data_IF_321754973952
#
_entry.id   IF_321754973952
#
_cell.length_a   1.000
_cell.length_b   1.000
_cell.length_c   1.000
_cell.angle_alpha   90.00
_cell.angle_beta   90.00
_cell.angle_gamma   90.00
#
_symmetry.space_group_name_H-M   'P 1'
#
loop_
_entity.id
_entity.type
_entity.pdbx_description
1 polymer ?
#
# COMPACT_ATOMS: atom_id res chain seq x y z
N UNK A 1 -10.24 0.48 2.97
CA UNK A 1 -11.77 -0.43 2.77
C UNK A 1 -12.30 0.67 4.27
N UNK A 2 -13.42 0.49 4.01
CA UNK A 2 -14.08 2.02 5.07
C UNK A 2 -14.38 1.74 6.00
N UNK A 3 -13.84 2.52 6.70
CA UNK A 3 -13.93 2.37 8.32
C UNK A 3 -15.33 2.89 8.83
N UNK A 4 -16.94 1.54 8.81
CA UNK A 4 -18.00 1.98 8.76
C UNK A 4 -17.99 2.51 10.80
N UNK A 5 -18.32 3.71 10.64
CA UNK A 5 -18.95 4.33 12.03
C UNK A 5 -19.89 3.22 12.74
N UNK A 6 -19.51 2.26 14.10
CA UNK A 6 -20.59 1.39 14.60
C UNK A 6 -21.12 2.99 15.24
N UNK A 7 -22.51 3.26 14.76
CA UNK A 7 -23.43 4.01 15.64
C UNK A 7 -23.70 2.74 16.90
N UNK A 8 -23.44 2.88 18.29
CA UNK A 8 -24.24 2.42 19.26
C UNK A 8 -25.62 2.48 18.92
N UNK A 9 -26.46 1.54 18.60
CA UNK A 9 -27.59 1.88 18.82
C UNK A 9 -28.15 1.91 20.35
N UNK A 10 -28.64 2.93 20.86
CA UNK A 10 -29.03 3.28 22.30
C UNK A 10 -30.41 2.76 22.65
N UNK A 11 -30.50 1.48 23.08
CA UNK A 11 -31.88 0.96 23.56
C UNK A 11 -31.56 0.66 25.05
N UNK A 12 -31.33 1.32 25.72
CA UNK A 12 -31.07 0.86 27.04
C UNK A 12 -32.24 1.16 27.92
N UNK A 13 -32.83 0.47 28.68
CA UNK A 13 -34.03 0.85 29.76
C UNK A 13 -33.76 1.87 30.60
N UNK A 14 -34.77 2.85 31.28
CA UNK A 14 -33.86 3.49 31.84
C UNK A 14 -34.55 2.70 33.51
N UNK A 15 -33.57 2.01 33.64
CA UNK A 15 -33.15 2.08 35.31
C UNK A 15 -32.31 3.51 35.60
N UNK A 16 -32.74 3.71 36.86
CA UNK A 16 -32.37 4.62 37.84
C UNK A 16 -30.95 4.22 38.26
N UNK A 17 -29.79 5.03 37.58
CA UNK A 17 -28.57 4.51 38.81
C UNK A 17 -28.62 5.70 40.03
N UNK A 18 -28.78 4.84 41.14
CA UNK A 18 -28.48 5.58 42.11
C UNK A 18 -26.86 5.53 42.41
N UNK A 19 -26.04 6.94 42.48
CA UNK A 19 -25.05 7.57 42.51
C UNK A 19 -24.12 6.74 42.59
N UNK A 20 -23.51 6.38 41.79
CA UNK A 20 -22.01 6.45 41.46
C UNK A 20 -21.68 7.08 39.87
N UNK A 21 -21.42 8.52 39.90
CA UNK A 21 -20.93 8.75 38.57
C UNK A 21 -19.14 8.77 38.57
N UNK A 22 -18.87 7.24 38.60
CA UNK A 22 -17.26 7.48 38.36
C UNK A 22 -17.26 6.86 37.62
N UNK A 23 -16.44 7.69 36.35
CA UNK A 23 -15.89 7.55 35.19
C UNK A 23 -15.11 6.13 35.68
N UNK A 24 -14.57 5.37 34.61
CA UNK A 24 -13.27 3.93 34.85
C UNK A 24 -12.30 4.64 35.05
N UNK A 25 -11.66 4.15 36.60
CA UNK A 25 -9.99 5.27 36.41
C UNK A 25 -9.42 4.53 35.67
N UNK A 26 -8.38 5.55 34.96
CA UNK A 26 -7.66 5.15 33.54
C UNK A 26 -6.18 5.06 34.22
N UNK A 27 -5.84 3.99 35.09
CA UNK A 27 -4.77 3.82 35.46
C UNK A 27 -3.30 3.52 34.62
N UNK A 28 -3.41 3.23 33.29
CA UNK A 28 -2.41 3.58 32.38
C UNK A 28 -1.89 5.13 31.94
N UNK A 29 -3.12 5.90 32.52
CA UNK A 29 -2.49 7.58 32.95
C UNK A 29 -1.34 7.53 33.76
N UNK A 30 -0.89 7.21 35.06
CA UNK A 30 -0.27 7.03 35.61
C UNK A 30 0.99 5.86 35.53
N UNK A 31 0.69 4.84 34.99
CA UNK A 31 1.40 3.25 34.69
C UNK A 31 1.55 2.84 33.32
N UNK A 32 2.20 3.61 32.60
CA UNK A 32 2.14 2.33 30.85
C UNK A 32 2.51 1.38 30.67
N UNK A 33 3.28 0.69 32.06
CA UNK A 33 3.61 -0.22 31.98
C UNK A 33 3.03 -1.73 32.52
N UNK A 34 1.98 -1.16 33.20
CA UNK A 34 1.02 -1.61 34.24
C UNK A 34 0.29 -2.62 33.18
N UNK A 35 0.83 -4.17 33.23
CA UNK A 35 0.02 -5.41 32.65
C UNK A 35 -0.76 -6.06 33.12
N UNK A 36 -0.90 -5.72 34.28
CA UNK A 36 -1.79 -6.52 35.66
C UNK A 36 -2.75 -6.07 36.69
N UNK A 37 -3.85 -6.20 36.40
CA UNK A 37 -4.68 -5.49 37.60
C UNK A 37 -6.13 -5.68 38.06
N UNK A 38 -6.58 -5.50 39.44
CA UNK A 38 -7.81 -5.81 39.50
C UNK A 38 -8.55 -5.11 39.55
N UNK A 39 -10.05 -5.40 39.22
CA UNK A 39 -10.78 -4.42 38.77
C UNK A 39 -12.87 -5.20 39.21
N UNK A 40 -13.45 -4.25 39.52
CA UNK A 40 -14.45 -4.73 39.61
C UNK A 40 -15.21 -4.25 38.59
N UNK A 41 -16.18 -5.64 38.16
CA UNK A 41 -17.56 -4.77 36.61
C UNK A 41 -18.45 -3.92 37.72
N UNK A 42 -18.20 -3.12 36.29
CA UNK A 42 -19.44 -2.24 37.33
C UNK A 42 -21.14 -2.32 36.27
N UNK A 43 -21.07 -3.24 34.73
CA UNK A 43 -21.78 -3.38 33.89
C UNK A 43 -21.27 -4.54 32.82
N UNK A 44 -22.12 -5.00 32.55
CA UNK A 44 -22.34 -6.17 31.28
C UNK A 44 -23.61 -5.52 30.32
N UNK A 45 -23.05 -5.22 29.30
CA UNK A 45 -24.09 -4.87 28.50
C UNK A 45 -24.01 -5.73 27.14
N UNK A 46 -24.92 -6.09 25.94
CA UNK A 46 -24.83 -7.19 24.93
C UNK A 46 -24.06 -5.95 24.22
N UNK A 47 -23.08 -5.85 23.22
CA UNK A 47 -22.69 -5.29 22.08
C UNK A 47 -22.57 -6.31 20.78
N UNK A 48 -22.65 -5.23 19.90
CA UNK A 48 -22.63 -6.12 18.50
C UNK A 48 -21.33 -6.71 18.21
N UNK A 49 -20.65 -7.92 18.36
CA UNK A 49 -19.66 -8.17 18.23
C UNK A 49 -18.62 -9.29 19.55
N UNK A 50 -19.84 -9.34 20.66
CA UNK A 50 -19.88 -9.60 21.90
C UNK A 50 -20.66 -8.96 23.22
N UNK A 51 -19.88 -9.42 24.04
CA UNK A 51 -20.06 -8.69 25.28
C UNK A 51 -19.47 -7.23 25.47
N UNK A 52 -20.01 -6.06 26.19
CA UNK A 52 -19.10 -5.13 26.54
C UNK A 52 -19.06 -4.84 27.86
N UNK A 53 -17.96 -4.62 28.78
CA UNK A 53 -18.00 -4.65 30.25
C UNK A 53 -17.60 -3.45 30.28
N UNK A 54 -17.84 -2.13 31.70
CA UNK A 54 -17.20 -1.51 31.98
C UNK A 54 -16.77 -1.82 33.38
N UNK A 55 -15.43 -1.64 33.65
CA UNK A 55 -15.01 -1.99 34.75
C UNK A 55 -14.81 -0.49 36.14
N UNK A 56 -14.53 -0.49 37.20
CA UNK A 56 -13.69 0.85 38.09
C UNK A 56 -12.63 1.17 37.73
N UNK A 57 -12.01 0.21 37.24
CA UNK A 57 -10.20 1.10 36.66
C UNK A 57 -9.98 -0.18 35.90
N UNK A 58 -9.18 0.82 34.94
CA UNK A 58 -8.68 -0.20 33.69
C UNK A 58 -7.39 0.54 33.35
N UNK A 59 -6.53 -0.82 32.92
CA UNK A 59 -5.21 -0.59 32.48
C UNK A 59 -4.85 -0.98 30.67
N UNK A 60 -5.68 -1.49 30.12
CA UNK A 60 -6.46 -1.31 28.69
C UNK A 60 -6.41 -0.05 28.25
N UNK A 61 -5.82 0.47 26.78
CA UNK A 61 -5.68 1.39 26.66
C UNK A 61 -7.05 1.25 25.08
N UNK A 62 -7.73 2.42 25.44
CA UNK A 62 -8.83 2.40 24.08
C UNK A 62 -8.55 3.46 23.41
N UNK A 63 -9.05 3.17 22.18
CA UNK A 63 -8.28 3.82 20.12
C UNK A 63 -8.65 4.93 20.78
N UNK A 64 -7.82 5.99 21.01
CA UNK A 64 -7.72 7.14 21.23
C UNK A 64 -6.42 8.03 20.28
N UNK A 65 -6.53 9.42 20.49
CA UNK A 65 -5.60 10.17 19.70
C UNK A 65 -4.35 9.44 19.15
N UNK A 66 -4.61 8.76 18.01
CA UNK A 66 -3.99 8.07 17.05
C UNK A 66 -3.39 6.75 17.49
N UNK A 67 -3.37 6.36 18.52
CA UNK A 67 -3.49 4.90 19.19
C UNK A 67 -4.55 4.10 18.42
N UNK A 68 -3.87 2.65 18.53
CA UNK A 68 -5.10 1.67 18.86
C UNK A 68 -5.15 0.93 20.14
N UNK A 69 -6.26 0.41 20.14
CA UNK A 69 -6.34 -0.29 21.66
C UNK A 69 -5.59 -1.33 21.94
N UNK A 70 -5.54 -1.45 23.37
CA UNK A 70 -4.90 -2.59 23.69
C UNK A 70 -5.86 -3.99 23.68
N UNK A 71 -5.15 -5.46 23.85
CA UNK A 71 -5.82 -6.46 23.52
C UNK A 71 -5.40 -7.06 25.33
N UNK A 72 -5.85 -8.29 25.28
CA UNK A 72 -5.61 -9.29 26.37
C UNK A 72 -6.77 -10.37 27.06
N UNK A 73 -6.93 -10.61 28.40
CA UNK A 73 -7.48 -11.07 29.05
C UNK A 73 -7.87 -10.54 29.94
N UNK A 74 -9.47 -10.83 30.91
CA UNK A 74 -10.45 -10.68 31.84
C UNK A 74 -10.76 -12.12 32.68
N UNK A 75 -10.00 -12.32 33.98
CA UNK A 75 -10.44 -13.49 34.67
C UNK A 75 -11.04 -13.27 35.70
N UNK A 76 -12.46 -13.94 36.10
CA UNK A 76 -13.07 -14.00 37.33
C UNK A 76 -12.40 -14.62 38.89
N UNK A 77 -11.80 -13.72 39.53
CA UNK A 77 -10.88 -13.83 40.54
C UNK A 77 -11.69 -14.54 42.13
N UNK A 78 -12.99 -14.18 41.98
CA UNK A 78 -13.72 -14.51 43.40
C UNK A 78 -14.31 -15.74 43.67
N UNK A 79 -14.11 -16.45 42.68
CA UNK A 79 -15.07 -18.06 43.13
C UNK A 79 -13.61 -19.19 42.47
N UNK A 80 -13.56 -19.84 43.24
CA UNK A 80 -12.37 -21.39 42.91
C UNK A 80 -13.48 -22.37 42.20
N UNK A 81 -14.98 -22.26 41.52
CA UNK A 81 -15.33 -23.51 41.48
C UNK A 81 -16.01 -22.14 39.77
N UNK A 82 -15.48 -21.34 39.92
CA UNK A 82 -15.81 -20.59 38.65
C UNK A 82 -14.99 -19.53 37.72
N UNK A 83 -14.12 -20.95 36.94
CA UNK A 83 -13.41 -20.32 36.13
C UNK A 83 -14.17 -19.37 34.75
N UNK A 84 -14.08 -18.26 34.84
CA UNK A 84 -14.54 -17.77 33.33
C UNK A 84 -13.07 -16.73 33.03
N UNK A 85 -13.04 -17.18 31.91
CA UNK A 85 -11.42 -16.58 31.07
C UNK A 85 -12.15 -15.65 29.51
N UNK A 86 -11.61 -14.54 29.47
CA UNK A 86 -13.07 -13.87 28.34
C UNK A 86 -11.69 -12.73 27.87
N UNK A 87 -11.64 -13.22 26.45
CA UNK A 87 -10.79 -12.10 25.56
C UNK A 87 -10.90 -11.17 25.25
N UNK A 88 -9.96 -9.95 25.88
CA UNK A 88 -10.15 -8.35 25.36
C UNK A 88 -9.83 -8.08 24.05
N UNK A 89 -10.80 -8.42 22.90
CA UNK A 89 -10.51 -7.97 21.68
C UNK A 89 -10.55 -6.57 21.43
N UNK A 90 -11.25 -5.53 21.90
CA UNK A 90 -11.44 -4.42 21.15
C UNK A 90 -11.91 -3.26 22.65
N UNK A 91 -11.02 -2.41 22.83
CA UNK A 91 -11.11 -1.37 24.21
C UNK A 91 -11.59 -0.11 23.19
N UNK A 92 -12.72 0.75 23.75
CA UNK A 92 -13.28 1.75 23.46
C UNK A 92 -13.59 2.93 24.58
N UNK A 93 -13.60 4.19 23.90
CA UNK A 93 -14.48 4.95 24.81
C UNK A 93 -15.92 5.25 24.91
N UNK A 94 -16.40 5.35 25.56
CA UNK A 94 -17.70 6.33 25.75
C UNK A 94 -17.82 7.36 25.17
N UNK A 95 -18.45 7.88 24.51
CA UNK A 95 -18.47 9.18 24.47
C UNK A 95 -19.66 10.26 24.72
N UNK A 96 -20.72 9.57 25.63
CA UNK A 96 -20.91 10.08 26.33
C UNK A 96 -20.64 9.99 27.94
N UNK A 97 -20.17 8.64 28.32
CA UNK A 97 -20.02 9.15 30.36
C UNK A 97 -18.44 9.07 30.16
N UNK A 98 -17.53 8.80 29.38
CA UNK A 98 -16.10 8.73 28.97
C UNK A 98 -15.57 7.67 29.87
N UNK A 99 -16.58 6.42 29.94
CA UNK A 99 -15.91 5.21 30.05
C UNK A 99 -15.11 4.55 29.35
N UNK A 100 -14.39 3.75 29.73
CA UNK A 100 -13.31 2.42 29.03
C UNK A 100 -14.42 1.21 28.92
N UNK A 101 -15.06 1.15 28.18
CA UNK A 101 -15.81 -0.43 26.96
C UNK A 101 -14.99 -1.17 26.62
N UNK A 102 -14.64 -2.53 27.16
CA UNK A 102 -13.99 -3.87 26.91
C UNK A 102 -15.02 -4.70 25.87
N UNK A 103 -14.65 -4.74 24.83
CA UNK A 103 -15.15 -5.56 24.05
C UNK A 103 -14.46 -7.45 24.16
N UNK A 104 -15.36 -8.15 24.87
CA UNK A 104 -14.76 -9.35 25.30
C UNK A 104 -15.92 -10.40 24.53
N UNK A 105 -15.28 -11.72 24.57
CA UNK A 105 -15.55 -13.04 24.03
C UNK A 105 -15.35 -13.53 24.64
N UNK A 106 -16.20 -14.72 25.00
CA UNK A 106 -15.80 -16.14 25.74
C UNK A 106 -15.15 -17.07 25.46
N UNK A 107 -14.10 -18.02 25.78
CA UNK A 107 -13.66 -18.66 25.33
C UNK A 107 -14.02 -20.31 25.25
N UNK A 108 -14.98 -20.66 25.32
CA UNK A 108 -15.58 -21.62 25.42
C UNK A 108 -16.98 -21.69 24.36
N UNK A 109 -17.62 -20.89 24.52
CA UNK A 109 -18.97 -20.73 24.13
C UNK A 109 -20.08 -20.83 24.29
N UNK A 110 -20.06 -21.07 25.80
CA UNK A 110 -20.67 -20.90 27.22
C UNK A 110 -20.96 -19.77 27.60
N UNK A 111 -22.32 -19.48 27.57
CA UNK A 111 -23.02 -18.44 28.18
C UNK A 111 -22.33 -17.43 29.22
N UNK A 112 -21.71 -16.44 28.36
CA UNK A 112 -20.99 -14.83 29.77
C UNK A 112 -21.62 -15.09 30.54
N UNK A 113 -21.02 -15.75 31.81
CA UNK A 113 -21.13 -15.64 33.27
C UNK A 113 -20.64 -14.41 34.38
N UNK A 114 -20.37 -13.64 33.70
CA UNK A 114 -20.19 -12.19 33.76
C UNK A 114 -21.24 -11.18 34.40
N UNK A 115 -21.06 -10.84 35.79
CA UNK A 115 -21.36 -10.02 36.37
C UNK A 115 -21.31 -8.77 37.09
N UNK A 116 -22.59 -7.94 36.75
CA UNK A 116 -21.67 -6.16 37.63
C UNK A 116 -21.62 -6.78 39.15
N UNK A 117 -20.38 -6.51 40.03
CA UNK A 117 -19.80 -6.82 41.55
C UNK A 117 -18.70 -8.11 41.22
N UNK A 118 -18.43 -8.43 40.05
CA UNK A 118 -17.98 -9.51 40.27
C UNK A 118 -16.22 -8.78 40.13
N UNK A 119 -15.32 -9.27 40.63
CA UNK A 119 -13.54 -8.79 40.30
C UNK A 119 -12.98 -9.77 39.85
N UNK A 120 -12.69 -8.68 38.85
CA UNK A 120 -11.60 -9.52 37.30
C UNK A 120 -10.21 -9.05 37.60
N UNK A 121 -9.46 -10.11 37.00
CA UNK A 121 -7.96 -9.56 36.69
C UNK A 121 -7.61 -9.45 35.33
N UNK A 122 -7.25 -8.53 35.07
CA UNK A 122 -7.17 -8.24 33.78
C UNK A 122 -5.73 -8.55 33.41
N UNK A 123 -5.53 -8.93 32.42
CA UNK A 123 -3.94 -8.87 32.03
C UNK A 123 -3.91 -8.56 30.28
N UNK A 124 -3.14 -7.79 30.33
CA UNK A 124 -2.45 -7.14 28.96
C UNK A 124 -1.83 -7.70 27.96
N UNK A 125 -1.58 -7.78 26.81
CA UNK A 125 -1.22 -8.40 25.75
C UNK A 125 0.43 -6.89 26.04
N UNK A 126 1.39 -7.61 26.67
CA UNK A 126 2.70 -7.34 26.54
C UNK A 126 3.65 -6.83 25.77
N UNK A 127 3.64 -7.75 24.76
CA UNK A 127 3.87 -7.44 23.01
C UNK A 127 3.04 -6.50 22.55
N UNK A 128 2.08 -6.86 22.66
CA UNK A 128 0.79 -5.20 21.72
C UNK A 128 1.47 -4.20 22.40
N UNK A 129 1.17 -3.86 23.71
CA UNK A 129 1.56 -2.98 25.17
C UNK A 129 2.91 -2.10 24.44
N UNK A 130 3.92 -3.37 24.46
CA UNK A 130 5.32 -2.45 24.00
C UNK A 130 5.76 -1.63 22.89
N UNK A 131 5.02 -2.48 21.92
CA UNK A 131 4.60 -2.25 20.64
C UNK A 131 4.31 -0.75 20.32
N UNK A 132 2.77 -0.49 21.24
CA UNK A 132 2.11 0.56 20.80
C UNK A 132 3.42 1.99 21.51
N UNK A 133 3.91 1.47 23.01
CA UNK A 133 4.51 2.71 23.27
C UNK A 133 5.85 3.10 22.99
N UNK A 134 6.43 2.04 21.99
CA UNK A 134 7.56 2.38 20.68
C UNK A 134 6.88 2.92 20.03
N UNK A 135 6.23 2.88 19.21
CA UNK A 135 5.14 3.65 18.19
C UNK A 135 5.03 5.31 18.64
N UNK A 136 4.65 5.08 19.47
CA UNK A 136 3.33 6.61 20.32
C UNK A 136 5.06 7.11 20.22
N UNK A 137 5.46 6.69 21.42
CA UNK A 137 6.89 7.77 22.09
C UNK A 137 7.89 7.82 20.68
N UNK A 138 7.90 7.66 19.86
CA UNK A 138 8.80 7.82 18.63
C UNK A 138 7.85 8.66 17.46
N UNK A 139 6.86 8.97 17.71
CA UNK A 139 6.27 9.61 16.92
C UNK A 139 6.44 11.13 17.44
N UNK A 140 6.47 10.88 19.14
CA UNK A 140 6.47 12.57 19.73
C UNK A 140 8.06 12.63 19.55
N UNK A 141 9.06 12.24 19.47
CA UNK A 141 9.94 12.34 19.00
C UNK A 141 10.41 12.56 17.67
N UNK A 142 10.27 12.13 16.96
CA UNK A 142 9.52 12.60 15.32
C UNK A 142 9.12 13.63 15.36
N UNK A 143 8.41 14.02 15.19
CA UNK A 143 7.32 15.64 15.38
C UNK A 143 8.35 16.52 16.08
N UNK A 144 8.80 16.22 17.08
CA UNK A 144 9.77 17.03 17.87
C UNK A 144 11.02 17.60 16.78
N UNK A 145 11.56 16.73 16.47
CA UNK A 145 12.29 16.78 15.11
C UNK A 145 12.45 17.72 14.33
N UNK A 146 10.82 17.42 13.55
CA UNK A 146 10.68 17.57 12.29
C UNK A 146 10.15 19.15 12.33
N UNK A 147 9.85 19.67 14.05
CA UNK A 147 9.29 20.75 14.31
C UNK A 147 10.98 21.86 14.71
N UNK A 148 11.97 21.53 15.66
CA UNK A 148 13.10 21.84 16.07
C UNK A 148 13.64 21.85 14.71
N UNK A 149 13.81 21.25 13.58
CA UNK A 149 15.08 21.80 12.71
C UNK A 149 14.33 22.82 11.69
N UNK A 150 13.03 22.27 11.68
CA UNK A 150 12.41 23.29 10.09
C UNK A 150 10.96 23.68 10.58
N UNK A 151 10.42 23.58 11.94
CA UNK A 151 9.32 24.31 12.15
C UNK A 151 8.27 24.20 11.66
N UNK A 152 7.89 22.73 11.22
CA UNK A 152 6.86 21.44 10.66
C UNK A 152 6.18 21.20 11.59
N UNK A 153 5.07 21.35 11.42
CA UNK A 153 4.30 21.21 12.93
C UNK A 153 3.50 19.66 12.11
N UNK A 154 3.48 18.91 13.14
CA UNK A 154 2.33 17.48 12.95
C UNK A 154 1.18 18.17 13.00
N UNK A 155 0.02 17.59 11.81
CA UNK A 155 -1.00 17.97 12.29
C UNK A 155 -2.22 16.77 12.07
N UNK A 156 -1.66 15.38 12.00
CA UNK A 156 -2.35 14.15 12.66
C UNK A 156 -1.18 13.19 12.71
N UNK A 157 -1.65 11.94 13.20
CA UNK A 157 -1.10 11.32 13.27
C UNK A 157 -1.99 9.89 13.65
N UNK A 158 -1.34 8.69 12.84
CA UNK A 158 -2.28 7.56 13.06
C UNK A 158 -1.43 6.03 12.99
N UNK A 159 -1.25 5.59 13.62
CA UNK A 159 -0.87 3.79 14.15
C UNK A 159 -1.60 3.00 13.53
N UNK A 160 -1.15 2.13 12.69
CA UNK A 160 -1.34 1.17 11.79
C UNK A 160 -0.62 0.05 12.18
N UNK A 161 -0.73 -1.50 11.85
CA UNK A 161 -0.42 -2.89 12.23
C UNK A 161 0.64 -2.62 11.52
N UNK A 162 1.42 -2.28 10.65
CA UNK A 162 2.05 -2.57 9.78
C UNK A 162 3.73 -1.24 10.28
N UNK A 163 2.63 -0.27 10.37
CA UNK A 163 3.61 1.13 10.03
C UNK A 163 2.74 2.46 10.83
N UNK A 164 3.59 3.52 11.04
CA UNK A 164 2.62 4.52 11.61
C UNK A 164 2.84 5.67 10.97
N UNK A 165 2.07 6.76 11.17
CA UNK A 165 2.28 7.91 10.04
C UNK A 165 1.93 9.53 11.01
N UNK A 166 2.74 10.31 10.11
CA UNK A 166 2.65 11.47 10.58
C UNK A 166 2.54 12.54 9.23
N UNK A 167 0.89 13.06 9.57
CA UNK A 167 1.36 14.49 8.22
C UNK A 167 1.15 15.55 8.98
N UNK A 168 2.29 16.27 7.92
CA UNK A 168 3.66 17.63 8.28
C UNK A 168 2.61 18.47 7.01
N UNK A 169 2.46 19.40 8.37
CA UNK A 169 2.34 21.10 7.58
C UNK A 169 2.59 21.77 6.40
N UNK A 170 3.47 21.04 5.41
CA UNK A 170 4.52 21.31 4.74
C UNK A 170 3.52 20.78 2.86
N UNK A 171 3.99 21.79 1.70
CA UNK A 171 3.51 21.41 0.83
C UNK A 171 4.74 20.37 -0.15
N UNK A 172 6.06 20.16 0.26
CA UNK A 172 7.22 19.61 0.20
C UNK A 172 8.10 19.43 1.29
N UNK A 173 8.44 18.00 0.78
CA UNK A 173 9.54 17.96 2.30
C UNK A 173 11.17 17.25 1.18
N UNK A 174 12.28 17.75 1.35
CA UNK A 174 13.05 17.26 0.30
C UNK A 174 13.20 15.76 1.26
N UNK A 175 14.61 14.78 0.63
CA UNK A 175 15.29 13.50 1.56
C UNK A 175 15.97 14.00 1.92
N UNK A 176 16.84 15.13 1.70
CA UNK A 176 17.90 15.48 3.12
C UNK A 176 17.04 16.67 4.50
N UNK A 177 16.25 16.70 4.17
CA UNK A 177 15.00 17.07 5.16
C UNK A 177 14.67 15.90 5.91
N UNK A 178 13.90 14.75 5.80
CA UNK A 178 13.87 13.53 6.27
C UNK A 178 14.97 12.87 6.86
N UNK A 179 16.08 12.51 6.05
CA UNK A 179 17.68 12.22 6.76
C UNK A 179 17.78 12.66 7.89
N UNK A 180 17.72 14.09 7.89
CA UNK A 180 18.25 15.10 8.94
C UNK A 180 17.22 15.04 10.34
N UNK A 181 16.14 14.71 10.34
CA UNK A 181 15.02 14.84 11.24
C UNK A 181 15.20 12.88 11.91
N UNK A 182 15.11 12.40 11.26
CA UNK A 182 15.05 10.76 11.47
C UNK A 182 16.95 10.94 12.14
N UNK A 183 17.80 11.37 11.90
CA UNK A 183 18.89 11.13 12.32
C UNK A 183 18.73 11.38 13.89
N UNK A 184 18.59 12.97 14.34
CA UNK A 184 18.23 13.77 15.54
C UNK A 184 17.13 12.76 16.04
N UNK A 185 16.05 12.32 15.52
CA UNK A 185 15.22 11.55 16.01
C UNK A 185 15.43 9.86 16.90
N UNK A 186 16.76 9.49 16.13
CA UNK A 186 17.27 8.21 16.73
C UNK A 186 18.94 9.06 17.51
N UNK A 187 19.50 10.42 17.39
CA UNK A 187 20.06 10.70 18.02
C UNK A 187 19.75 10.77 19.88
N UNK A 188 18.05 11.45 20.09
CA UNK A 188 18.01 11.81 21.36
C UNK A 188 17.36 10.11 21.85
N UNK A 189 17.46 9.19 20.74
CA UNK A 189 16.75 7.95 21.35
C UNK A 189 18.07 7.05 22.03
N UNK A 190 19.02 7.26 21.29
CA UNK A 190 20.54 6.92 21.81
C UNK A 190 20.96 7.80 22.74
N UNK A 191 20.38 8.72 23.67
CA UNK A 191 20.89 9.27 24.50
C UNK A 191 19.96 9.00 25.72
N UNK A 192 18.76 8.20 25.54
CA UNK A 192 18.31 7.95 26.54
C UNK A 192 17.58 8.61 27.61
N UNK A 193 17.06 9.64 27.06
CA UNK A 193 16.57 10.78 27.78
C UNK A 193 15.33 10.47 28.83
N UNK A 194 15.14 10.49 29.91
CA UNK A 194 13.53 10.70 30.83
C UNK A 194 12.92 10.66 29.78
N UNK A 195 11.59 10.09 29.92
CA UNK A 195 9.99 10.33 29.51
C UNK A 195 8.89 10.46 30.54
N UNK A 196 8.45 11.45 31.17
CA UNK A 196 7.76 11.64 32.61
C UNK A 196 6.66 11.72 32.09
N UNK A 197 5.66 11.62 33.31
CA UNK A 197 4.32 11.98 33.09
C UNK A 197 3.98 13.04 34.03
N UNK A 198 3.55 14.20 33.48
CA UNK A 198 3.03 15.38 34.43
C UNK A 198 1.90 15.44 34.24
N UNK A 199 1.15 16.39 35.15
CA UNK A 199 -0.07 16.99 35.53
C UNK A 199 -0.14 18.26 35.62
N UNK A 200 -0.54 18.92 34.91
CA UNK A 200 -0.76 20.82 35.17
C UNK A 200 -2.29 20.98 34.55
N UNK A 201 -2.24 22.37 35.35
CA UNK A 201 -3.66 23.24 34.64
C UNK A 201 -3.01 23.60 33.45
N UNK A 202 -4.46 24.09 32.68
CA UNK A 202 -4.15 24.71 31.07
C UNK A 202 -3.46 25.91 31.71
N UNK A 203 -3.57 26.61 32.40
CA UNK A 203 -2.39 28.00 33.06
C UNK A 203 -1.63 27.70 33.32
N UNK A 204 -1.00 26.97 33.62
CA UNK A 204 0.54 26.13 34.16
C UNK A 204 1.04 25.63 33.02
N UNK A 205 0.28 24.95 32.14
CA UNK A 205 0.89 24.29 30.53
C UNK A 205 1.31 25.28 29.20
N UNK A 206 0.27 26.52 30.03
CA UNK A 206 1.03 27.35 28.50
C UNK A 206 2.09 28.51 28.93
N UNK A 207 2.22 28.61 30.84
CA UNK A 207 3.79 28.76 31.13
C UNK A 207 4.64 28.00 30.57
N UNK A 208 4.48 26.52 31.09
CA UNK A 208 5.76 25.42 30.27
C UNK A 208 5.65 25.69 28.96
N UNK A 209 5.38 25.95 28.20
CA UNK A 209 5.81 26.29 26.60
C UNK A 209 4.67 25.04 26.48
N UNK A 210 3.82 24.21 26.51
CA UNK A 210 2.98 23.21 26.09
C UNK A 210 3.01 23.37 24.62
N UNK A 211 3.19 22.86 23.28
CA UNK A 211 3.08 22.75 22.35
C UNK A 211 1.72 23.54 21.66
N UNK A 212 0.85 22.08 22.27
CA UNK A 212 -0.66 21.91 22.19
C UNK A 212 -1.38 21.75 23.00
N UNK A 213 -2.25 23.00 23.36
CA UNK A 213 -3.65 22.70 24.50
C UNK A 213 -4.41 22.40 23.99
N UNK A 214 -5.34 21.49 23.97
CA UNK A 214 -6.50 20.80 23.30
C UNK A 214 -7.80 21.79 24.18
N UNK A 215 -9.01 22.26 23.04
CA UNK A 215 -9.67 23.42 23.05
C UNK A 215 -10.75 22.62 24.60
N UNK A 216 -10.94 21.37 24.77
CA UNK A 216 -11.65 21.08 26.06
C UNK A 216 -11.00 20.16 26.97
N UNK A 217 -10.56 20.90 28.00
CA UNK A 217 -9.96 20.89 29.50
C UNK A 217 -10.96 20.89 30.04
N UNK A 218 -10.97 19.97 31.31
CA UNK A 218 -11.77 20.09 32.39
C UNK A 218 -11.20 20.76 33.27
N UNK A 219 -10.33 19.91 34.04
CA UNK A 219 -9.58 20.19 35.13
C UNK A 219 -8.02 19.88 35.23
N UNK A 220 -7.27 19.18 34.54
CA UNK A 220 -6.21 18.86 34.55
C UNK A 220 -5.61 18.13 33.29
N UNK A 221 -4.32 18.49 32.20
CA UNK A 221 -3.75 18.06 31.11
C UNK A 221 -2.74 17.32 31.77
N UNK A 222 -2.73 15.78 31.17
CA UNK A 222 -1.50 14.82 31.19
C UNK A 222 -0.58 15.37 30.03
N UNK A 223 0.62 15.73 30.60
CA UNK A 223 1.53 16.05 30.10
C UNK A 223 2.91 14.91 29.91
N UNK A 224 3.61 14.96 28.73
CA UNK A 224 4.43 13.66 28.61
C UNK A 224 5.83 14.83 28.17
N UNK A 225 6.75 14.43 29.18
CA UNK A 225 7.89 15.88 29.50
C UNK A 225 9.15 14.72 28.67
N UNK A 226 9.60 14.99 27.08
CA UNK A 226 10.85 14.27 26.90
C UNK A 226 12.16 15.09 27.41
N UNK A 227 12.74 15.28 28.69
CA UNK A 227 13.46 15.64 28.67
C UNK A 227 14.33 16.24 27.67
N UNK A 228 14.49 17.77 27.93
CA UNK A 228 14.73 18.67 27.35
C UNK A 228 14.83 18.64 25.94
N UNK A 229 14.09 18.20 25.38
CA UNK A 229 13.31 17.60 23.85
C UNK A 229 12.21 18.23 23.53
N UNK A 230 10.97 17.51 24.09
CA UNK A 230 9.41 17.76 23.71
C UNK A 230 8.75 17.65 25.30
N UNK A 231 7.86 18.94 24.98
CA UNK A 231 6.56 18.51 26.21
C UNK A 231 5.18 18.93 25.37
N UNK A 232 4.51 17.95 26.04
CA UNK A 232 3.18 17.91 24.74
C UNK A 232 1.74 17.55 25.71
N UNK A 233 1.12 17.54 25.44
CA UNK A 233 -0.33 16.76 25.98
C UNK A 233 -0.52 15.48 25.28
N UNK A 234 -0.77 14.82 25.90
CA UNK A 234 -0.67 13.42 25.19
C UNK A 234 -1.72 12.48 26.38
N UNK A 235 -2.64 11.73 26.04
CA UNK A 235 -3.80 10.57 26.76
C UNK A 235 -3.20 9.44 26.29
N UNK A 236 -1.85 9.08 25.57
CA UNK A 236 -1.71 7.88 25.02
C UNK A 236 -0.62 6.94 25.88
N UNK A 237 -0.15 6.29 25.45
CA UNK A 237 1.12 5.27 26.28
C UNK A 237 2.56 5.29 26.19
N UNK A 238 3.45 6.00 26.85
CA UNK A 238 4.89 6.13 26.23
C UNK A 238 5.88 5.14 27.18
N UNK A 239 6.87 5.15 26.56
CA UNK A 239 8.01 4.86 27.16
C UNK A 239 8.55 5.42 28.43
N UNK A 240 9.11 4.85 29.18
CA UNK A 240 9.92 5.35 30.00
C UNK A 240 11.12 5.84 29.97
N UNK A 241 12.07 5.67 28.90
CA UNK A 241 12.85 6.80 28.39
C UNK A 241 13.06 6.69 27.25
N UNK A 242 13.55 7.80 26.22
CA UNK A 242 13.94 7.66 24.57
C UNK A 242 14.74 6.05 24.36
N UNK A 243 15.63 5.43 25.00
CA UNK A 243 16.39 4.37 24.29
C UNK A 243 15.14 3.16 24.79
N UNK A 244 14.13 3.07 25.19
CA UNK A 244 13.31 2.28 25.22
C UNK A 244 12.41 2.16 23.53
N UNK A 245 12.38 3.37 23.29
CA UNK A 245 12.00 3.53 21.79
C UNK A 245 12.47 2.48 20.63
N UNK A 246 14.07 2.42 21.19
CA UNK A 246 14.94 1.69 19.89
C UNK A 246 15.33 2.28 18.86
N UNK A 247 14.54 1.92 17.58
CA UNK A 247 15.21 3.14 16.57
C UNK A 247 13.95 3.48 15.83
N UNK A 248 14.36 4.67 15.10
CA UNK A 248 12.96 5.45 13.95
C UNK A 248 13.77 5.01 12.65
N UNK A 249 13.09 4.20 11.81
CA UNK A 249 12.96 4.02 10.28
C UNK A 249 11.98 5.02 9.71
N UNK A 250 12.21 6.30 8.95
CA UNK A 250 11.41 6.89 7.81
C UNK A 250 11.42 5.57 6.66
N UNK A 251 10.28 5.44 5.88
CA UNK A 251 9.71 4.25 5.06
C UNK A 251 9.65 5.43 3.62
N UNK A 252 8.49 5.94 3.47
CA UNK A 252 8.25 6.36 2.36
C UNK A 252 7.05 7.80 2.60
N UNK A 253 7.32 8.92 1.51
CA UNK A 253 6.26 10.24 1.87
C UNK A 253 5.59 10.16 0.77
N UNK A 254 4.53 10.81 0.92
CA UNK A 254 3.50 10.95 0.00
C UNK A 254 2.41 12.41 0.12
N UNK A 255 2.20 12.78 -0.67
CA UNK A 255 0.97 14.41 -1.02
C UNK A 255 -0.12 13.72 -0.44
N UNK A 256 -0.48 14.69 0.76
CA UNK A 256 -1.69 14.34 1.27
C UNK A 256 -2.60 16.02 0.77
N UNK A 257 -3.99 15.74 1.15
CA UNK A 257 -4.63 17.16 1.25
C UNK A 257 -4.01 18.67 2.02
N UNK A 258 -3.61 17.76 3.22
CA UNK A 258 -3.03 18.45 4.29
C UNK A 258 -1.41 19.02 4.48
N UNK A 259 -0.69 18.45 3.48
CA UNK A 259 0.59 18.46 3.72
C UNK A 259 0.97 17.28 3.28
N UNK A 260 2.23 16.64 3.93
CA UNK A 260 2.98 15.51 2.94
C UNK A 260 2.62 14.61 4.59
N UNK A 261 2.52 13.31 4.14
CA UNK A 261 2.30 12.17 4.37
C UNK A 261 3.99 11.62 5.25
N UNK A 262 4.23 11.10 6.26
CA UNK A 262 6.01 10.57 6.18
C UNK A 262 5.18 9.10 7.27
N UNK A 263 5.55 8.30 6.28
CA UNK A 263 5.54 6.66 7.08
C UNK A 263 6.77 6.54 7.43
N UNK A 264 6.73 6.22 9.09
CA UNK A 264 8.25 5.50 9.67
C UNK A 264 7.54 4.06 10.47
N UNK A 265 8.69 3.52 10.90
CA UNK A 265 8.12 2.22 12.02
C UNK A 265 9.26 2.51 13.03
N UNK A 266 8.69 2.07 14.29
CA UNK A 266 9.67 2.20 15.60
C UNK A 266 9.93 0.70 16.36
N UNK A 267 11.53 0.57 17.12
CA UNK A 267 11.69 -0.81 17.72
C UNK A 267 11.27 -1.67 17.21
N UNK A 268 10.57 -2.83 17.81
CA UNK A 268 10.66 -3.84 16.67
C UNK A 268 10.00 -4.59 15.61
N UNK A 269 9.31 -3.34 15.16
CA UNK A 269 8.97 -3.01 13.89
C UNK A 269 9.87 -2.44 13.20
N UNK A 270 10.91 -1.94 12.96
CA UNK A 270 11.99 -0.84 12.35
C UNK A 270 12.74 -2.21 12.39
N UNK A 271 13.25 -3.27 13.23
CA UNK A 271 14.09 -4.40 12.89
C UNK A 271 13.53 -5.14 12.08
N UNK A 272 12.24 -5.48 12.06
CA UNK A 272 11.81 -6.17 11.43
C UNK A 272 11.65 -6.36 9.74
N UNK A 273 11.00 -4.95 9.81
CA UNK A 273 11.22 -4.47 8.43
C UNK A 273 12.61 -3.86 7.51
N UNK A 274 13.87 -3.88 8.82
CA UNK A 274 15.29 -4.06 8.22
C UNK A 274 15.48 -4.73 7.46
N UNK A 275 15.03 -6.01 8.19
CA UNK A 275 15.83 -7.80 8.02
C UNK A 275 14.68 -8.02 6.44
N UNK A 276 13.45 -7.46 6.58
CA UNK A 276 12.84 -7.70 5.45
C UNK A 276 13.63 -7.25 4.16
N UNK A 277 13.97 -6.01 3.98
CA UNK A 277 13.98 -5.18 2.83
C UNK A 277 15.99 -5.97 2.77
N UNK A 278 16.65 -6.76 3.71
CA UNK A 278 17.95 -6.70 3.36
C UNK A 278 17.68 -8.69 2.81
N UNK A 279 16.79 -9.50 3.28
CA UNK A 279 16.22 -10.69 2.70
C UNK A 279 15.89 -10.31 0.72
N UNK A 280 15.20 -9.27 0.96
CA UNK A 280 14.54 -9.22 -0.55
C UNK A 280 15.44 -8.27 -1.55
N UNK A 281 16.64 -7.70 -0.58
CA UNK A 281 17.89 -7.16 -1.25
C UNK A 281 18.95 -9.09 -1.88
N UNK A 282 18.70 -9.49 -0.64
CA UNK A 282 19.68 -10.61 -1.12
C UNK A 282 19.69 -11.35 -1.80
N UNK A 283 18.13 -11.86 -2.08
CA UNK A 283 17.52 -12.65 -2.95
C UNK A 283 17.51 -11.64 -4.92
N UNK A 284 17.50 -10.55 -4.29
CA UNK A 284 17.32 -10.09 -5.76
C UNK A 284 19.01 -9.99 -6.27
N UNK A 285 20.14 -10.17 -5.21
CA UNK A 285 21.62 -9.53 -5.86
C UNK A 285 21.92 -10.88 -6.16
N UNK A 286 21.25 -12.03 -5.45
CA UNK A 286 21.37 -13.69 -6.01
C UNK A 286 21.02 -13.64 -7.26
N UNK A 287 20.05 -13.26 -7.61
CA UNK A 287 19.64 -13.60 -9.31
C UNK A 287 20.79 -13.29 -10.52
N UNK A 288 21.18 -12.13 -10.07
CA UNK A 288 22.64 -11.53 -10.82
C UNK A 288 23.94 -11.58 -10.63
N UNK A 289 24.51 -12.68 -9.51
CA UNK A 289 25.17 -12.88 -8.77
C UNK A 289 26.09 -11.59 -8.65
N UNK A 290 25.62 -11.05 -7.44
CA UNK A 290 26.20 -9.79 -7.05
C UNK A 290 26.36 -9.64 -5.83
N UNK A 291 26.61 -8.71 -5.06
CA UNK A 291 26.78 -8.11 -4.02
C UNK A 291 25.67 -7.27 -3.79
N UNK A 292 24.58 -7.16 -2.41
CA UNK A 292 23.35 -5.97 -2.22
C UNK A 292 23.86 -4.68 -3.04
N UNK A 293 24.90 -4.19 -2.91
CA UNK A 293 25.20 -2.93 -3.26
C UNK A 293 25.00 -2.60 -4.54
N UNK A 294 25.17 -3.49 -5.29
CA UNK A 294 25.65 -3.80 -6.67
C UNK A 294 24.23 -3.76 -7.62
N UNK A 295 23.79 -4.52 -7.24
CA UNK A 295 22.19 -4.62 -7.44
C UNK A 295 21.28 -3.76 -8.36
N UNK A 296 21.60 -2.42 -7.93
CA UNK A 296 20.73 -1.00 -8.96
C UNK A 296 21.67 -0.84 -10.03
N UNK A 297 23.44 -1.48 -9.89
CA UNK A 297 24.22 -1.10 -11.14
C UNK A 297 23.90 -2.37 -11.90
N UNK A 298 23.71 -3.94 -11.97
CA UNK A 298 23.48 -4.64 -12.75
C UNK A 298 22.18 -4.82 -13.46
N UNK A 299 21.13 -4.12 -12.59
CA UNK A 299 19.67 -3.78 -13.30
C UNK A 299 19.91 -2.89 -14.50
N UNK A 300 20.53 -2.00 -13.94
CA UNK A 300 20.93 -0.75 -15.46
C UNK A 300 21.51 -1.49 -16.01
N UNK A 301 22.76 -2.61 -16.15
CA UNK A 301 22.78 -2.87 -17.27
C UNK A 301 22.64 -4.32 -18.26
N UNK A 302 21.55 -4.88 -17.06
CA UNK A 302 21.04 -5.42 -17.79
C UNK A 302 19.56 -4.95 -19.00
N UNK A 303 19.02 -4.08 -18.35
CA UNK A 303 18.36 -2.83 -19.11
C UNK A 303 19.22 -2.29 -20.89
N UNK A 304 20.23 -2.41 -20.31
CA UNK A 304 21.18 -1.78 -21.73
C UNK A 304 21.35 -2.92 -22.56
N UNK A 305 21.68 -4.39 -22.43
CA UNK A 305 21.99 -5.06 -22.50
C UNK A 305 20.81 -5.38 -23.35
N UNK A 306 19.34 -5.46 -22.93
CA UNK A 306 18.29 -5.94 -23.50
C UNK A 306 17.70 -4.64 -24.43
N UNK A 307 18.12 -3.48 -24.19
CA UNK A 307 17.73 -2.78 -25.76
C UNK A 307 18.67 -2.96 -26.69
N UNK A 308 20.17 -3.19 -26.42
CA UNK A 308 20.82 -3.65 -27.63
C UNK A 308 20.51 -5.00 -28.46
N UNK A 309 20.39 -5.73 -27.26
CA UNK A 309 19.59 -6.96 -27.94
C UNK A 309 18.43 -6.94 -28.95
N UNK A 310 17.92 -6.32 -28.58
CA UNK A 310 16.59 -5.61 -29.23
C UNK A 310 16.85 -4.80 -30.15
N UNK A 311 17.81 -3.84 -30.31
CA UNK A 311 17.88 -3.51 -31.40
C UNK A 311 18.94 -4.06 -32.44
N UNK A 312 19.66 -4.98 -32.39
CA UNK A 312 20.25 -6.41 -33.28
C UNK A 312 19.51 -6.83 -33.59
N UNK A 313 18.87 -7.38 -33.29
CA UNK A 313 17.07 -8.31 -33.36
C UNK A 313 16.86 -7.69 -34.59
N UNK A 314 16.34 -5.96 -34.31
CA UNK A 314 15.69 -5.70 -35.08
C UNK A 314 16.27 -5.55 -36.68
N UNK A 315 17.92 -4.91 -36.52
CA UNK A 315 18.81 -4.87 -37.49
C UNK A 315 18.45 -6.28 -38.33
N UNK A 316 18.92 -7.52 -37.40
CA UNK A 316 18.66 -8.58 -38.55
C UNK A 316 17.53 -9.11 -38.76
N UNK A 317 16.31 -8.79 -38.38
CA UNK A 317 14.70 -9.16 -38.87
C UNK A 317 15.14 -8.05 -40.21
N UNK A 318 15.44 -6.74 -40.56
CA UNK A 318 15.66 -5.95 -41.46
C UNK A 318 16.38 -6.92 -42.95
N UNK A 319 17.46 -7.15 -42.30
CA UNK A 319 17.99 -7.81 -43.38
C UNK A 319 17.60 -9.36 -43.73
N UNK A 320 16.82 -9.89 -43.62
CA UNK A 320 16.07 -11.27 -43.75
C UNK A 320 15.06 -10.45 -44.46
N UNK A 321 14.31 -9.28 -43.96
CA UNK A 321 12.97 -8.85 -44.64
C UNK A 321 13.46 -8.65 -46.11
N UNK A 322 14.56 -7.73 -46.42
CA UNK A 322 15.21 -7.52 -47.73
C UNK A 322 15.36 -8.41 -48.35
N UNK A 323 16.58 -9.50 -48.08
CA UNK A 323 16.97 -10.88 -48.72
C UNK A 323 15.51 -11.88 -48.79
N UNK A 324 14.26 -11.71 -48.54
CA UNK A 324 13.12 -12.32 -48.43
C UNK A 324 12.02 -11.58 -49.45
N UNK A 325 12.80 -10.02 -49.62
CA UNK A 325 11.56 -9.37 -50.51
C UNK A 325 12.33 -9.53 -51.97
N UNK A 326 13.86 -9.55 -52.18
CA UNK A 326 14.56 -9.56 -53.16
C UNK A 326 13.83 -11.11 -53.78
N UNK A 327 14.11 -12.32 -52.82
CA UNK A 327 13.64 -13.40 -53.36
C UNK A 327 12.34 -13.37 -53.58
N UNK A 328 11.41 -13.13 -53.18
CA UNK A 328 9.97 -13.43 -53.33
C UNK A 328 9.52 -12.19 -54.96
N UNK A 329 10.41 -11.41 -55.26
CA UNK A 329 10.16 -10.33 -56.28
C UNK A 329 11.04 -11.14 -57.36
N UNK A 330 11.52 -11.76 -57.32
CA UNK A 330 12.77 -12.45 -58.20
C UNK A 330 11.49 -13.77 -59.42
N UNK A 331 10.69 -14.49 -57.80
CA UNK A 331 10.00 -15.24 -58.32
C UNK A 331 8.36 -14.58 -58.83
N UNK A 332 7.94 -13.45 -58.35
CA UNK A 332 7.02 -13.18 -58.28
C UNK A 332 6.04 -12.67 -60.59
N UNK A 333 4.87 -14.00 -60.91
CA UNK A 333 4.27 -13.00 -61.53
C UNK A 333 4.20 -11.34 -61.92
N UNK A 334 4.86 -11.36 -63.39
CA UNK A 334 4.28 -9.85 -63.69
C UNK A 334 2.64 -9.47 -64.23
N UNK A 335 2.00 -8.67 -63.71
CA UNK A 335 0.81 -8.40 -64.52
C UNK A 335 0.69 -6.79 -64.73
N UNK A 336 0.74 -6.49 -65.59
CA UNK A 336 0.36 -4.85 -66.18
C UNK A 336 1.43 -3.88 -65.66
N UNK A 337 2.92 -4.73 -65.67
CA UNK A 337 4.26 -4.01 -65.50
C UNK A 337 4.60 -3.74 -63.90
N UNK A 338 3.42 -4.57 -63.03
CA UNK A 338 4.28 -4.55 -61.62
C UNK A 338 3.91 -5.73 -61.47
N UNK A 339 4.69 -6.57 -60.31
CA UNK A 339 4.83 -7.90 -59.55
C UNK A 339 3.88 -8.26 -58.45
N UNK A 340 3.22 -9.24 -58.61
CA UNK A 340 2.09 -9.37 -57.88
C UNK A 340 2.80 -10.42 -56.42
N UNK A 341 3.38 -10.25 -55.17
CA UNK A 341 3.47 -11.32 -54.31
C UNK A 341 2.48 -11.43 -54.07
N UNK A 342 1.92 -13.04 -53.52
CA UNK A 342 1.02 -13.70 -52.92
C UNK A 342 1.55 -14.46 -52.00
N UNK A 343 1.33 -14.51 -50.40
CA UNK A 343 2.54 -15.45 -49.63
C UNK A 343 1.93 -15.69 -48.15
N UNK A 344 1.66 -16.53 -47.83
CA UNK A 344 1.32 -17.48 -46.42
C UNK A 344 2.49 -17.56 -45.53
N UNK A 345 3.09 -16.92 -44.23
CA UNK A 345 3.66 -17.73 -43.79
C UNK A 345 3.35 -17.82 -42.58
N UNK A 346 3.14 -19.61 -42.09
CA UNK A 346 3.14 -19.86 -41.08
C UNK A 346 3.59 -19.77 -39.55
N UNK A 347 4.85 -19.12 -39.34
CA UNK A 347 5.69 -18.79 -38.13
C UNK A 347 5.98 -17.78 -38.20
N UNK A 348 5.52 -16.40 -38.87
CA UNK A 348 6.00 -15.32 -39.24
C UNK A 348 4.89 -14.49 -37.96
N UNK A 349 5.25 -13.56 -37.74
CA UNK A 349 4.93 -12.63 -36.95
C UNK A 349 3.69 -11.55 -38.19
N UNK A 350 2.97 -10.21 -37.29
CA UNK A 350 2.25 -9.90 -38.25
C UNK A 350 4.09 -8.46 -38.35
N UNK A 351 4.23 -8.23 -37.07
CA UNK A 351 5.57 -7.00 -37.67
C UNK A 351 6.66 -7.15 -38.71
N UNK A 352 6.92 -8.56 -38.90
CA UNK A 352 7.46 -8.90 -39.90
C UNK A 352 7.31 -8.58 -41.14
N UNK A 353 5.71 -9.76 -41.18
CA UNK A 353 5.57 -9.28 -42.66
C UNK A 353 4.85 -7.92 -42.96
N UNK A 354 4.73 -6.82 -42.37
CA UNK A 354 4.51 -5.68 -42.37
C UNK A 354 6.10 -5.00 -43.00
N UNK A 355 7.09 -5.51 -42.47
CA UNK A 355 8.21 -4.57 -42.48
C UNK A 355 8.75 -5.54 -44.10
N UNK A 356 8.36 -6.76 -44.45
CA UNK A 356 8.54 -7.77 -45.41
C UNK A 356 7.69 -7.01 -46.51
N UNK A 357 6.63 -6.40 -46.42
CA UNK A 357 5.25 -6.11 -47.29
C UNK A 357 6.16 -4.31 -47.58
N UNK A 358 7.00 -3.74 -46.79
CA UNK A 358 7.65 -2.25 -47.17
C UNK A 358 8.91 -2.68 -47.87
N UNK A 359 9.63 -3.76 -47.32
CA UNK A 359 10.80 -3.83 -48.52
C UNK A 359 10.36 -3.96 -49.93
N UNK A 360 9.19 -5.17 -50.00
CA UNK A 360 8.57 -5.57 -51.29
C UNK A 360 8.32 -4.16 -52.49
N UNK A 361 7.95 -3.55 -51.54
CA UNK A 361 6.82 -1.96 -52.10
C UNK A 361 8.55 -1.02 -52.79
N UNK A 362 8.98 -0.99 -51.51
CA UNK A 362 10.38 0.21 -52.12
C UNK A 362 10.80 -0.47 -53.32
N UNK A 363 11.30 -1.59 -53.39
CA UNK A 363 12.82 -2.52 -54.21
C UNK A 363 11.80 -2.20 -55.25
N UNK A 364 10.86 -2.62 -55.90
CA UNK A 364 10.27 -2.51 -57.10
C UNK A 364 8.87 -1.95 -57.41
N UNK A 365 8.12 -1.74 -58.40
CA UNK A 365 6.87 -1.50 -58.73
C UNK A 365 6.27 -2.60 -58.52
N UNK A 366 5.50 -3.25 -57.08
CA UNK A 366 5.17 -4.41 -56.93
C UNK A 366 3.29 -3.95 -55.98
N UNK A 367 2.78 -5.13 -55.78
CA UNK A 367 1.63 -5.66 -54.93
C UNK A 367 2.02 -6.67 -54.69
N UNK A 368 1.75 -6.44 -52.58
CA UNK A 368 2.13 -7.43 -51.97
C UNK A 368 0.99 -8.17 -51.10
N UNK A 369 0.64 -9.17 -50.48
CA UNK A 369 -0.51 -9.61 -50.24
C UNK A 369 -0.10 -10.95 -49.54
N UNK A 370 0.09 -10.49 -47.93
CA UNK A 370 1.13 -11.52 -47.18
C UNK A 370 -0.28 -11.70 -45.98
N UNK A 371 0.04 -13.13 -45.40
CA UNK A 371 -0.57 -13.32 -44.73
C UNK A 371 0.09 -14.15 -43.52
N UNK A 372 -0.01 -14.43 -41.92
CA UNK A 372 0.58 -14.95 -41.43
C UNK A 372 -0.11 -15.65 -40.32
N UNK A 373 0.18 -16.61 -39.82
CA UNK A 373 -0.60 -17.93 -39.26
C UNK A 373 -0.05 -17.27 -37.66
N UNK A 374 0.20 -18.76 -36.63
CA UNK A 374 0.49 -18.15 -34.93
C UNK A 374 -0.80 -17.48 -34.56
N UNK A 375 0.05 -17.00 -33.11
CA UNK A 375 -1.70 -16.86 -32.56
C UNK A 375 -2.64 -15.81 -32.21
N UNK A 376 -2.62 -14.64 -33.22
CA UNK A 376 -3.05 -13.67 -33.99
C UNK A 376 -3.03 -13.59 -35.65
N UNK A 377 -3.90 -14.07 -36.68
CA UNK A 377 -3.56 -14.41 -37.76
C UNK A 377 -3.73 -13.39 -38.15
N UNK A 378 -3.21 -13.02 -39.25
CA UNK A 378 -3.12 -11.71 -40.01
C UNK A 378 -2.65 -11.41 -41.26
N UNK A 379 -3.17 -10.16 -42.04
CA UNK A 379 -3.13 -9.72 -43.18
C UNK A 379 -2.45 -8.62 -43.55
N UNK A 380 -1.40 -8.41 -44.54
CA UNK A 380 -1.01 -7.54 -44.86
C UNK A 380 -0.81 -6.51 -46.10
N UNK A 381 -1.74 -6.19 -46.68
CA UNK A 381 -2.29 -5.71 -47.87
C UNK A 381 -0.78 -4.35 -48.50
N UNK A 382 -0.01 -4.53 -49.21
CA UNK A 382 0.68 -2.87 -49.60
C UNK A 382 0.81 -3.00 -51.57
N UNK A 383 1.13 -1.79 -51.69
CA UNK A 383 1.57 -1.26 -53.07
C UNK A 383 2.74 -0.32 -53.32
N UNK A 384 3.47 -0.35 -54.21
CA UNK A 384 3.83 0.78 -54.40
C UNK A 384 3.20 2.36 -54.73
N UNK A 385 3.93 2.76 -54.08
CA UNK A 385 2.70 4.41 -54.13
C UNK A 385 2.54 4.64 -55.58
N UNK A 386 1.71 5.01 -55.90
CA UNK A 386 1.03 5.33 -57.25
C UNK A 386 0.70 4.12 -57.93
N UNK A 387 0.65 3.15 -57.36
CA UNK A 387 -0.26 1.92 -58.05
C UNK A 387 -1.49 2.32 -58.37
N UNK A 388 -2.78 1.70 -59.27
CA UNK A 388 -3.93 1.86 -59.28
C UNK A 388 -4.96 1.27 -58.16
N UNK A 389 -4.62 0.36 -57.22
CA UNK A 389 -5.10 -0.35 -56.81
C UNK A 389 -5.35 0.15 -55.44
N UNK A 390 -6.65 0.30 -54.48
CA UNK A 390 -6.36 0.38 -53.15
C UNK A 390 -6.90 -0.52 -51.76
N UNK A 391 -5.68 -0.54 -51.60
CA UNK A 391 -5.18 -1.49 -50.68
C UNK A 391 -6.18 -1.44 -49.14
N UNK A 392 -6.35 -0.23 -48.74
CA UNK A 392 -7.47 -0.12 -47.66
C UNK A 392 -8.93 -0.50 -48.04
N UNK A 393 -9.64 -0.29 -49.35
CA UNK A 393 -10.89 -0.69 -50.00
C UNK A 393 -10.54 -2.51 -50.30
N UNK A 394 -9.43 -2.97 -50.15
CA UNK A 394 -9.70 -4.45 -50.49
C UNK A 394 -8.97 -5.05 -49.42
N UNK A 395 -8.74 -4.47 -48.35
CA UNK A 395 -8.70 -5.19 -47.11
C UNK A 395 -9.88 -4.91 -46.32
N UNK A 396 -11.11 -3.64 -46.48
CA UNK A 396 -12.02 -3.70 -45.71
C UNK A 396 -13.45 -5.01 -46.80
N UNK A 397 -13.11 -5.19 -48.25
CA UNK A 397 -13.82 -6.16 -48.10
C UNK A 397 -13.22 -7.70 -47.61
N UNK A 398 -12.35 -7.94 -47.48
CA UNK A 398 -11.69 -9.05 -47.58
C UNK A 398 -11.51 -9.25 -45.93
N UNK A 399 -11.62 -8.41 -45.08
CA UNK A 399 -11.92 -8.65 -43.80
C UNK A 399 -13.40 -9.15 -43.21
N UNK A 400 -14.03 -8.36 -44.14
CA UNK A 400 -15.55 -8.72 -44.08
C UNK A 400 -16.14 -9.70 -44.34
N UNK A 401 -15.42 -10.08 -45.75
CA UNK A 401 -15.83 -11.59 -45.59
C UNK A 401 -15.45 -12.67 -44.90
N UNK A 402 -14.23 -12.63 -43.53
CA UNK A 402 -13.81 -13.22 -43.12
C UNK A 402 -14.81 -13.05 -41.38
N UNK A 403 -15.60 -12.11 -41.84
CA UNK A 403 -15.99 -11.80 -40.21
C UNK A 403 -15.32 -11.11 -39.49
N UNK A 404 -13.97 -10.59 -39.81
CA UNK A 404 -12.80 -9.61 -38.47
C UNK A 404 -12.97 -8.02 -39.20
N UNK A 405 -11.88 -7.74 -38.63
CA UNK A 405 -11.99 -5.94 -38.84
C UNK A 405 -10.47 -6.20 -39.32
N UNK A 406 -10.16 -4.66 -39.97
CA UNK A 406 -8.92 -4.48 -40.79
C UNK A 406 -9.04 -3.01 -41.39
N UNK A 407 -8.18 -2.54 -41.92
CA UNK A 407 -8.29 -1.00 -42.08
C UNK A 407 -6.72 -1.03 -42.88
N UNK A 408 -6.58 0.92 -43.12
CA UNK A 408 -5.71 1.08 -43.78
C UNK A 408 -5.60 2.32 -44.45
N UNK A 409 -4.69 2.86 -45.35
CA UNK A 409 -4.22 3.79 -46.51
C UNK A 409 -4.72 2.75 -47.59
N UNK A 410 -4.54 3.59 -48.93
CA UNK A 410 -4.54 3.39 -50.29
C UNK A 410 -3.22 2.76 -50.50
N UNK A 411 -2.44 2.60 -49.73
CA UNK A 411 -0.84 1.97 -50.22
C UNK A 411 -0.48 0.66 -49.04
N UNK A 412 -0.78 0.92 -48.15
CA UNK A 412 -1.10 0.20 -47.31
C UNK A 412 -2.05 -0.56 -46.38
N UNK A 413 -2.34 -1.29 -45.75
CA UNK A 413 -3.30 -2.27 -45.06
C UNK A 413 -3.27 -3.25 -44.48
N UNK A 414 -3.87 -3.57 -43.25
CA UNK A 414 -3.45 -4.56 -42.15
C UNK A 414 -5.26 -5.45 -41.83
N UNK A 415 -5.33 -6.37 -41.49
CA UNK A 415 -6.55 -7.62 -40.93
C UNK A 415 -6.33 -8.67 -40.28
N UNK A 416 -6.84 -8.77 -39.68
CA UNK A 416 -7.04 -10.13 -38.89
C UNK A 416 -7.72 -11.01 -39.36
N UNK A 417 -7.39 -12.40 -39.19
CA UNK A 417 -8.04 -13.70 -39.74
C UNK A 417 -8.46 -14.38 -38.30
N UNK A 418 -9.44 -15.21 -38.72
CA UNK A 418 -10.04 -16.28 -37.56
C UNK A 418 -8.89 -17.15 -37.30
N UNK A 419 -8.20 -17.85 -38.65
CA UNK A 419 -7.43 -18.74 -38.32
C UNK A 419 -6.12 -18.67 -39.46
N UNK A 420 -5.02 -19.85 -39.63
CA UNK A 420 -3.88 -19.69 -40.54
C UNK A 420 -4.40 -20.08 -41.92
N UNK A 421 -5.36 -21.32 -42.00
CA UNK A 421 -5.73 -21.22 -43.21
C UNK A 421 -6.82 -20.51 -43.99
N UNK A 422 -7.82 -19.52 -42.93
CA UNK A 422 -8.75 -18.56 -43.57
C UNK A 422 -7.69 -17.58 -44.19
N UNK A 423 -6.85 -17.09 -43.31
CA UNK A 423 -5.89 -16.19 -43.97
C UNK A 423 -4.93 -16.35 -44.89
N UNK A 424 -4.73 -17.78 -45.48
CA UNK A 424 -3.90 -18.44 -46.51
C UNK A 424 -5.19 -18.32 -47.77
N UNK A 425 -6.30 -18.77 -47.53
CA UNK A 425 -6.95 -18.39 -48.36
C UNK A 425 -7.48 -17.39 -49.01
N UNK A 426 -7.85 -16.12 -48.14
CA UNK A 426 -7.87 -14.63 -48.05
C UNK A 426 -7.33 -14.18 -49.03
N UNK A 427 -5.75 -14.36 -48.90
CA UNK A 427 -4.94 -13.09 -49.78
C UNK A 427 -4.90 -14.02 -51.26
N UNK A 428 -4.99 -15.25 -51.07
CA UNK A 428 -5.66 -16.17 -52.91
C UNK A 428 -6.75 -15.57 -53.33
N UNK A 429 -8.08 -14.94 -52.69
CA UNK A 429 -8.89 -14.73 -53.12
C UNK A 429 -9.26 -12.98 -53.24
N UNK A 430 -7.61 -12.08 -52.72
CA UNK A 430 -7.70 -11.31 -52.83
C UNK A 430 -7.06 -10.65 -53.99
N UNK A 431 -6.04 -11.41 -54.27
CA UNK A 431 -4.99 -11.21 -55.58
C UNK A 431 -6.31 -11.65 -56.89
N UNK A 432 -6.97 -12.10 -56.46
CA UNK A 432 -7.95 -12.05 -57.93
C UNK A 432 -8.72 -10.93 -58.51
N UNK A 433 -8.76 -9.91 -57.27
CA UNK A 433 -9.40 -8.68 -57.44
C UNK A 433 -8.72 -7.52 -57.70
N UNK A 434 -7.11 -8.09 -57.30
CA UNK A 434 -5.54 -6.84 -57.66
C UNK A 434 -6.11 -6.62 -59.75
N UNK A 435 -5.99 -5.14 -59.88
CA UNK A 435 -6.40 -4.76 -61.10
C UNK A 435 -5.55 -5.54 -62.36
N UNK A 436 -6.37 -6.16 -63.18
CA UNK A 436 -6.67 -7.09 -64.31
C UNK A 436 -5.48 -6.20 -65.22
#
# INVERSE_FOLDING_TARGET
>A
MCYARLKACSTLANTKRDEVDSLTDRLYYTDSFLHEFEARVLTVAGASGGVSVVLDRSAFYPTSGGQVFDTGWLEVVADANRSVRLRVRDVAEDEQSGDVLHIVEGDDGDGLSLQAGDVVRGTIDAGRRRDHVQQHSGQHVLSAAFEKLYDLATVSFHMGDESCTIDLATETISPKQLQAAERLANEVIAEDRPVEIRFATPDEARTMGVRKIPAAVREKLRLIDIRDFDLNACGGTHVGSTGQIGSILLRKTEKVKQGVRVEFVCGQRAVGTARHDFETLTEAATLFSTHIWEVPQQIRKSQDEIKAAQKAQHRLLEEVAELQAERLLQSAPERGGQKLVVQYFADLDLNFIKMLAQKLTKAGQAVSLLACGGAQPSLVFAQTSGLPNDMGALMKQTVQALGTRGGGNRDMAQGGAPDGDRAESAIVEAAKLVAR
#
